data_IF_986335085624
#
_entry.id   IF_986335085624
#
_cell.length_a   1.000
_cell.length_b   1.000
_cell.length_c   1.000
_cell.angle_alpha   90.00
_cell.angle_beta   90.00
_cell.angle_gamma   90.00
#
_symmetry.space_group_name_H-M   'P 1'
#
loop_
_entity.id
_entity.type
_entity.pdbx_description
1 polymer ?
#
# COMPACT_ATOMS: atom_id res chain seq x y z
N UNK A 1 -27.02 7.15 -46.01
CA UNK A 1 -26.81 7.24 -45.09
C UNK A 1 -25.40 8.08 -45.83
N UNK A 2 -25.22 9.22 -44.86
CA UNK A 2 -23.93 10.21 -45.10
C UNK A 2 -22.66 9.76 -44.78
N UNK A 3 -21.95 10.28 -45.42
CA UNK A 3 -20.28 9.68 -45.46
C UNK A 3 -19.63 10.03 -44.36
N UNK A 4 -18.79 9.36 -43.64
CA UNK A 4 -17.64 9.49 -43.27
C UNK A 4 -17.30 10.68 -42.67
N UNK A 5 -17.60 11.53 -41.90
CA UNK A 5 -16.96 13.33 -42.02
C UNK A 5 -16.83 13.99 -41.06
N UNK A 6 -16.44 14.67 -40.07
CA UNK A 6 -16.17 15.28 -38.90
C UNK A 6 -17.73 15.45 -38.14
N UNK A 7 -18.49 16.08 -37.35
CA UNK A 7 -19.67 15.84 -37.29
C UNK A 7 -19.51 17.22 -35.63
N UNK A 8 -19.65 18.26 -35.97
CA UNK A 8 -19.66 19.10 -35.14
C UNK A 8 -21.26 19.52 -34.55
N UNK A 9 -21.13 18.32 -33.07
CA UNK A 9 -22.71 18.90 -32.60
C UNK A 9 -22.46 19.43 -31.31
N UNK A 10 -23.29 20.38 -31.29
CA UNK A 10 -23.50 21.78 -29.81
C UNK A 10 -24.75 21.26 -29.36
N UNK A 11 -24.70 20.92 -28.08
CA UNK A 11 -25.89 20.65 -27.21
C UNK A 11 -25.91 21.48 -26.05
N UNK A 12 -26.57 22.04 -25.84
CA UNK A 12 -26.66 23.20 -25.21
C UNK A 12 -27.76 22.84 -23.70
N UNK A 13 -27.25 22.58 -22.88
CA UNK A 13 -27.83 22.69 -21.35
C UNK A 13 -28.16 24.18 -21.07
N UNK A 14 -29.64 24.12 -20.17
CA UNK A 14 -29.98 25.46 -20.05
C UNK A 14 -31.88 25.53 -19.73
N UNK A 15 -32.34 26.13 -18.89
CA UNK A 15 -32.16 28.14 -18.48
C UNK A 15 -31.27 28.13 -17.58
N UNK A 16 -30.44 28.91 -17.70
CA UNK A 16 -29.65 30.01 -16.58
C UNK A 16 -29.89 30.95 -16.88
N UNK A 17 -30.59 31.76 -15.32
CA UNK A 17 -30.30 33.09 -15.21
C UNK A 17 -28.85 33.72 -14.89
N UNK A 18 -28.42 34.63 -15.98
CA UNK A 18 -27.14 35.45 -15.69
C UNK A 18 -27.87 36.99 -15.59
N UNK A 19 -27.31 37.08 -14.83
CA UNK A 19 -28.18 38.85 -14.35
C UNK A 19 -26.71 39.80 -14.52
N UNK A 20 -27.11 40.73 -15.20
CA UNK A 20 -26.25 42.01 -15.72
C UNK A 20 -25.17 42.39 -14.04
N UNK A 21 -23.41 41.38 -14.19
CA UNK A 21 -22.57 42.11 -13.61
C UNK A 21 -22.57 40.70 -12.65
N UNK A 22 -22.81 39.71 -12.88
CA UNK A 22 -22.42 38.29 -12.31
C UNK A 22 -21.63 37.88 -13.16
N UNK A 23 -20.32 36.94 -12.39
CA UNK A 23 -19.20 36.15 -13.25
C UNK A 23 -19.87 34.62 -12.89
N UNK A 24 -19.14 33.76 -14.32
CA UNK A 24 -19.97 32.28 -14.50
C UNK A 24 -18.45 31.91 -14.50
N UNK A 25 -17.85 30.75 -14.30
CA UNK A 25 -16.81 29.93 -14.02
C UNK A 25 -17.16 28.93 -15.39
N UNK A 26 -16.83 28.42 -16.57
CA UNK A 26 -16.35 27.96 -17.64
C UNK A 26 -15.66 26.52 -17.76
N UNK A 27 -16.23 25.73 -17.08
CA UNK A 27 -15.00 24.53 -17.17
C UNK A 27 -15.27 23.69 -18.35
N UNK A 28 -14.26 23.27 -19.56
CA UNK A 28 -14.08 22.84 -20.67
C UNK A 28 -13.54 21.39 -20.67
N UNK A 29 -14.07 20.39 -21.04
CA UNK A 29 -13.23 18.92 -21.19
C UNK A 29 -13.25 18.22 -22.35
N UNK A 30 -12.71 18.27 -22.74
CA UNK A 30 -12.80 17.38 -24.24
C UNK A 30 -11.73 15.93 -23.95
N UNK A 31 -13.17 15.08 -24.15
CA UNK A 31 -12.91 13.47 -24.35
C UNK A 31 -12.55 13.50 -25.38
N UNK A 32 -11.59 12.00 -25.83
CA UNK A 32 -11.62 11.69 -27.06
C UNK A 32 -11.18 10.27 -27.03
N UNK A 33 -12.06 9.21 -28.09
CA UNK A 33 -12.28 8.04 -28.04
C UNK A 33 -11.56 7.16 -29.09
N UNK A 34 -10.32 6.41 -28.84
CA UNK A 34 -10.05 5.84 -30.33
C UNK A 34 -10.65 4.23 -30.24
N UNK A 35 -11.56 3.47 -30.19
CA UNK A 35 -12.26 1.99 -30.54
C UNK A 35 -12.00 1.43 -31.98
N UNK A 36 -12.14 0.25 -32.31
CA UNK A 36 -11.83 -0.37 -33.33
C UNK A 36 -13.19 -0.01 -34.49
N UNK A 37 -14.32 0.57 -33.94
CA UNK A 37 -15.66 0.94 -34.91
C UNK A 37 -16.00 2.32 -34.12
N UNK A 38 -16.66 2.74 -34.75
CA UNK A 38 -17.53 4.05 -34.84
C UNK A 38 -18.40 3.60 -32.76
N UNK A 39 -18.38 2.80 -32.65
CA UNK A 39 -19.17 2.24 -31.40
C UNK A 39 -18.39 1.87 -30.13
N UNK A 40 -17.63 1.56 -30.26
CA UNK A 40 -16.51 1.31 -29.41
C UNK A 40 -15.66 2.62 -28.99
N UNK A 41 -15.68 3.22 -29.93
CA UNK A 41 -15.01 4.94 -29.79
C UNK A 41 -15.80 5.58 -28.81
N UNK A 42 -16.97 5.22 -29.12
CA UNK A 42 -17.61 6.23 -28.17
C UNK A 42 -17.71 6.24 -26.97
N UNK A 43 -18.16 4.44 -26.48
CA UNK A 43 -17.48 3.82 -25.20
C UNK A 43 -16.31 4.14 -24.78
N UNK A 44 -14.95 4.06 -25.31
CA UNK A 44 -13.59 4.79 -25.03
C UNK A 44 -14.27 6.11 -24.46
N UNK A 45 -14.76 6.85 -25.22
CA UNK A 45 -14.62 8.74 -25.25
C UNK A 45 -15.50 8.80 -24.11
N UNK A 46 -17.07 8.24 -23.58
CA UNK A 46 -17.44 7.81 -22.08
C UNK A 46 -16.52 7.23 -21.17
N UNK A 47 -15.94 6.54 -21.32
CA UNK A 47 -14.31 5.87 -20.02
C UNK A 47 -13.49 7.30 -20.22
N UNK A 48 -13.01 7.63 -20.81
CA UNK A 48 -12.64 9.23 -20.75
C UNK A 48 -13.08 9.61 -19.70
N UNK A 49 -14.63 10.32 -20.45
CA UNK A 49 -15.06 11.34 -19.75
C UNK A 49 -15.56 10.85 -18.30
N UNK A 50 -15.50 9.96 -18.10
CA UNK A 50 -15.39 9.32 -15.79
C UNK A 50 -14.25 10.46 -15.35
N UNK A 51 -12.97 9.94 -15.98
CA UNK A 51 -12.08 11.06 -15.29
C UNK A 51 -11.91 12.45 -15.19
N UNK A 52 -12.71 12.81 -15.99
CA UNK A 52 -13.19 14.56 -16.61
C UNK A 52 -14.16 15.05 -15.13
N UNK A 53 -15.21 14.02 -15.38
CA UNK A 53 -16.49 14.53 -13.94
C UNK A 53 -15.67 14.14 -13.28
N UNK A 54 -15.24 13.11 -12.79
CA UNK A 54 -14.33 12.74 -11.43
C UNK A 54 -13.86 13.72 -11.46
N UNK A 55 -12.65 14.85 -12.15
CA UNK A 55 -11.78 15.81 -11.79
C UNK A 55 -12.32 17.22 -11.37
N UNK A 56 -13.33 17.40 -12.09
CA UNK A 56 -14.58 18.10 -11.95
C UNK A 56 -15.63 18.02 -10.65
N UNK A 57 -15.53 17.00 -10.27
CA UNK A 57 -16.49 16.41 -8.77
C UNK A 57 -15.70 16.84 -7.64
N UNK A 58 -14.24 16.81 -7.87
CA UNK A 58 -13.47 16.42 -6.96
C UNK A 58 -12.45 18.22 -7.06
N UNK A 59 -13.18 19.08 -7.45
CA UNK A 59 -12.85 20.54 -7.74
C UNK A 59 -11.60 20.59 -8.35
N UNK A 60 -10.79 19.67 -8.96
CA UNK A 60 -9.81 19.68 -9.55
C UNK A 60 -8.58 19.41 -8.51
N UNK A 61 -8.68 19.03 -7.31
CA UNK A 61 -7.98 18.21 -6.37
C UNK A 61 -8.02 17.05 -6.57
N UNK A 62 -7.18 15.99 -7.19
CA UNK A 62 -7.06 14.89 -7.84
C UNK A 62 -6.21 14.58 -6.72
N UNK A 63 -6.31 12.79 -6.17
CA UNK A 63 -6.07 12.50 -5.48
C UNK A 63 -4.11 12.09 -5.97
N UNK A 64 -3.09 12.28 -5.51
CA UNK A 64 -1.96 11.81 -5.30
C UNK A 64 -1.23 10.29 -4.99
N UNK A 65 -0.48 10.14 -5.74
CA UNK A 65 0.23 8.64 -5.40
C UNK A 65 0.77 8.48 -4.67
N UNK A 66 1.02 7.78 -3.89
CA UNK A 66 2.64 7.75 -2.54
C UNK A 66 3.71 8.52 -2.86
N UNK A 67 4.51 9.25 -1.65
CA UNK A 67 6.00 9.54 -1.75
C UNK A 67 6.84 8.52 -2.35
N UNK A 68 7.58 8.36 -3.29
CA UNK A 68 8.18 7.20 -4.04
C UNK A 68 8.99 6.77 -3.08
N UNK A 69 9.69 5.54 -2.38
CA UNK A 69 10.34 5.39 -1.54
C UNK A 69 11.80 5.86 -1.79
N UNK A 70 12.96 5.59 -1.21
CA UNK A 70 14.11 6.14 -1.08
C UNK A 70 14.72 4.21 -1.05
N UNK A 71 15.09 4.16 -2.46
CA UNK A 71 16.18 2.89 -2.87
C UNK A 71 17.38 3.15 -2.73
N UNK A 72 18.18 1.90 -2.13
CA UNK A 72 19.52 1.58 -2.52
C UNK A 72 19.97 0.08 -2.23
N UNK A 73 21.03 -0.19 -3.07
CA UNK A 73 21.62 -1.24 -3.50
C UNK A 73 22.66 -1.25 -3.46
N UNK A 74 23.21 -2.94 -2.64
CA UNK A 74 24.48 -3.77 -2.24
C UNK A 74 24.60 -4.62 -3.71
N UNK A 75 25.98 -4.59 -3.85
CA UNK A 75 26.51 -5.55 -4.76
C UNK A 75 27.45 -6.60 -4.26
N UNK A 76 27.14 -7.74 -4.63
CA UNK A 76 27.70 -9.14 -3.83
C UNK A 76 28.00 -9.75 -5.37
N UNK A 77 28.61 -10.63 -4.58
CA UNK A 77 29.49 -11.87 -5.39
C UNK A 77 28.07 -12.94 -6.37
N UNK A 78 28.05 -12.62 -7.18
CA UNK A 78 26.55 -13.08 -7.83
C UNK A 78 25.34 -12.71 -7.66
N UNK A 79 25.13 -11.73 -6.74
CA UNK A 79 24.19 -11.95 -5.61
C UNK A 79 24.05 -10.01 -5.62
N UNK A 80 22.60 -9.57 -5.84
CA UNK A 80 22.08 -8.05 -5.59
C UNK A 80 21.22 -8.20 -4.29
N UNK A 81 21.34 -6.87 -3.76
CA UNK A 81 20.52 -7.03 -2.92
C UNK A 81 19.94 -5.34 -2.62
N UNK A 82 18.38 -4.72 -2.86
CA UNK A 82 17.72 -3.52 -2.59
C UNK A 82 17.62 -3.69 -1.11
N UNK A 83 17.62 -2.58 -0.57
CA UNK A 83 16.78 -2.01 0.46
C UNK A 83 16.10 -0.57 0.60
N UNK A 84 15.06 -0.48 0.96
CA UNK A 84 14.01 1.14 0.87
C UNK A 84 13.59 1.00 2.19
N UNK A 85 14.27 0.43 3.34
CA UNK A 85 14.05 0.63 4.40
C UNK A 85 14.77 1.68 5.73
N UNK A 86 15.85 1.50 5.20
CA UNK A 86 16.96 2.61 6.15
C UNK A 86 16.61 3.36 6.79
N UNK A 87 15.98 4.49 5.67
CA UNK A 87 15.93 6.38 5.99
C UNK A 87 14.05 6.03 6.02
N UNK A 88 14.09 5.90 7.56
CA UNK A 88 13.15 6.19 8.33
C UNK A 88 11.76 7.48 8.05
N UNK A 89 12.03 8.34 7.58
CA UNK A 89 11.43 8.99 7.72
C UNK A 89 10.79 9.04 5.79
N UNK A 90 11.87 8.51 5.11
CA UNK A 90 11.02 8.34 3.98
C UNK A 90 9.86 7.86 4.00
N UNK A 91 10.44 6.42 4.51
CA UNK A 91 9.22 5.33 5.21
C UNK A 91 7.95 6.02 5.53
N UNK A 92 8.30 6.44 6.33
CA UNK A 92 6.80 7.34 6.77
C UNK A 92 6.23 8.23 5.98
N UNK A 93 7.03 8.82 4.86
CA UNK A 93 6.43 9.63 4.09
C UNK A 93 5.83 9.04 2.99
N UNK A 94 6.28 7.50 2.81
CA UNK A 94 5.54 6.62 2.15
C UNK A 94 4.32 5.78 2.22
N UNK A 95 4.63 5.55 3.64
CA UNK A 95 3.51 4.21 4.49
C UNK A 95 2.65 5.10 4.90
N UNK A 96 2.31 6.69 5.84
CA UNK A 96 1.33 6.98 6.54
C UNK A 96 1.13 7.78 5.93
N UNK A 97 1.39 8.21 4.55
CA UNK A 97 0.13 9.35 3.95
C UNK A 97 -0.77 8.74 3.53
N UNK A 98 -1.96 9.38 3.79
CA UNK A 98 -3.35 9.19 2.99
C UNK A 98 -3.38 10.10 2.51
N UNK A 99 -4.03 9.84 1.13
CA UNK A 99 -4.44 10.91 0.24
C UNK A 99 -6.01 10.97 -0.35
N UNK A 100 -7.08 11.35 -0.11
CA UNK A 100 -8.39 11.42 -0.84
C UNK A 100 -9.04 9.88 -0.79
N UNK A 101 -8.08 9.45 0.86
CA UNK A 101 -8.72 7.84 1.13
C UNK A 101 -7.73 6.93 0.29
N UNK A 102 -7.18 7.25 -0.38
CA UNK A 102 -5.83 6.43 -0.99
C UNK A 102 -5.03 5.83 0.43
N UNK A 103 -4.85 4.90 0.66
CA UNK A 103 -4.13 4.53 2.00
C UNK A 103 -2.86 3.50 1.36
N UNK A 104 -1.25 3.46 1.85
CA UNK A 104 -0.31 2.54 1.58
C UNK A 104 -1.00 1.06 1.18
N UNK A 105 -0.75 0.52 0.22
CA UNK A 105 -1.02 -0.40 0.32
C UNK A 105 0.32 -1.67 0.42
N UNK A 106 1.09 -1.19 -0.41
CA UNK A 106 2.34 -2.03 -0.67
C UNK A 106 3.76 -1.37 -1.83
N UNK A 107 4.51 -2.19 -1.84
CA UNK A 107 5.18 -2.17 -3.01
C UNK A 107 5.57 -2.82 -4.20
N UNK A 108 6.17 -2.60 -5.08
CA UNK A 108 6.64 -3.30 -6.12
C UNK A 108 7.96 -3.23 -6.51
N UNK A 109 8.55 -4.48 -7.06
CA UNK A 109 10.21 -4.72 -7.20
C UNK A 109 10.44 -4.58 -8.81
N UNK A 110 10.99 -4.17 -9.65
CA UNK A 110 11.14 -4.19 -10.94
C UNK A 110 12.43 -4.51 -11.86
N UNK A 111 12.64 -5.05 -12.38
CA UNK A 111 13.95 -5.36 -13.23
C UNK A 111 13.88 -4.74 -14.57
N UNK A 112 14.98 -3.67 -14.74
CA UNK A 112 14.51 -2.84 -15.76
C UNK A 112 15.70 -3.70 -17.22
N UNK A 113 15.50 -3.34 -18.10
CA UNK A 113 16.60 -3.24 -19.46
C UNK A 113 17.22 -3.07 -19.83
N UNK A 114 17.34 -1.68 -19.06
CA UNK A 114 18.46 -0.51 -19.16
C UNK A 114 18.41 0.64 -17.83
N UNK A 115 19.11 1.30 -17.78
CA UNK A 115 18.94 2.54 -16.93
C UNK A 115 17.71 3.90 -17.08
N UNK A 116 17.93 3.78 -18.64
CA UNK A 116 16.47 4.44 -19.14
C UNK A 116 14.89 4.13 -19.59
N UNK A 117 15.14 2.91 -19.39
CA UNK A 117 14.24 1.95 -19.91
C UNK A 117 12.62 2.58 -18.88
N UNK A 118 11.80 2.36 -20.13
CA UNK A 118 10.67 3.25 -18.98
C UNK A 118 10.04 1.77 -18.43
N UNK A 119 8.98 1.94 -16.52
CA UNK A 119 9.09 0.85 -16.21
C UNK A 119 8.02 0.06 -16.82
N UNK A 120 6.93 0.32 -17.80
CA UNK A 120 5.91 -0.44 -18.16
C UNK A 120 6.99 -1.71 -19.22
N UNK A 121 8.70 -1.44 -19.30
CA UNK A 121 9.20 -2.37 -20.11
C UNK A 121 10.00 -3.59 -19.43
N UNK A 122 9.72 -2.76 -17.64
CA UNK A 122 10.31 -3.61 -16.31
C UNK A 122 9.36 -5.33 -16.13
N UNK A 123 10.44 -5.94 -15.90
CA UNK A 123 9.85 -6.95 -15.80
C UNK A 123 9.11 -7.33 -13.76
N UNK A 124 8.25 -7.37 -13.63
CA UNK A 124 7.55 -7.15 -12.10
C UNK A 124 8.55 -8.31 -11.22
N UNK A 125 9.66 -8.13 -10.84
CA UNK A 125 10.15 -9.32 -9.72
C UNK A 125 9.65 -9.73 -8.45
N UNK A 126 8.95 -8.59 -7.76
CA UNK A 126 8.53 -9.10 -6.45
C UNK A 126 7.01 -7.79 -6.08
N UNK A 127 6.48 -8.14 -5.10
CA UNK A 127 5.20 -7.52 -4.76
C UNK A 127 5.94 -7.69 -3.25
N UNK A 128 4.97 -7.13 -2.26
CA UNK A 128 5.11 -7.10 -0.73
C UNK A 128 4.27 -5.96 -0.44
N UNK A 129 3.19 -6.63 0.26
CA UNK A 129 1.90 -5.94 1.00
C UNK A 129 1.61 -6.11 1.91
N UNK A 130 0.73 -5.78 2.62
CA UNK A 130 0.07 -5.16 3.91
C UNK A 130 -1.14 -6.70 3.78
N UNK A 131 -1.33 -7.50 4.97
CA UNK A 131 -1.53 -8.56 5.00
C UNK A 131 -3.18 -8.67 5.64
N UNK A 132 -3.96 -8.10 4.36
CA UNK A 132 -5.42 -7.60 4.89
C UNK A 132 -6.50 -7.96 3.82
N UNK A 133 -5.86 -9.44 3.03
CA UNK A 133 -6.67 -9.87 2.27
C UNK A 133 -6.59 -9.38 0.51
N UNK A 134 -6.16 -8.18 0.27
CA UNK A 134 -6.79 -7.58 -0.79
C UNK A 134 -5.53 -7.97 -1.60
N UNK A 135 -5.97 -9.16 -2.73
CA UNK A 135 -4.86 -9.52 -3.64
C UNK A 135 -4.78 -8.93 -4.59
N UNK A 136 -6.17 -8.73 -5.14
CA UNK A 136 -5.86 -7.93 -6.59
C UNK A 136 -7.09 -7.17 -6.80
N UNK A 137 -5.80 -5.74 -7.29
CA UNK A 137 -6.51 -4.37 -7.29
C UNK A 137 -7.07 -4.29 -9.17
N UNK A 138 -8.44 -4.19 -9.09
CA UNK A 138 -8.77 -4.19 -10.21
C UNK A 138 -9.13 -2.68 -11.06
N UNK A 139 -8.65 -2.06 -11.48
CA UNK A 139 -9.28 -1.01 -11.89
C UNK A 139 -9.92 -0.83 -14.12
N UNK A 140 -10.72 -0.79 -14.59
CA UNK A 140 -11.18 -0.27 -15.12
C UNK A 140 -10.36 0.40 -16.56
N UNK A 141 -10.13 -0.46 -17.56
CA UNK A 141 -9.13 -0.34 -18.44
C UNK A 141 -9.68 -0.27 -20.10
N UNK A 142 -9.32 0.11 -20.97
CA UNK A 142 -9.93 0.23 -22.21
C UNK A 142 -9.01 -1.03 -23.43
N UNK A 143 -9.20 -2.47 -23.66
CA UNK A 143 -9.11 -3.25 -24.33
C UNK A 143 -8.25 -3.00 -25.60
N UNK A 144 -7.38 -2.81 -26.10
CA UNK A 144 -7.59 -2.25 -27.12
C UNK A 144 -7.74 -3.08 -28.48
N UNK A 145 -7.78 -4.24 -28.18
CA UNK A 145 -8.26 -6.06 -29.26
C UNK A 145 -9.87 -5.59 -29.20
N UNK A 146 -10.68 -5.09 -28.54
CA UNK A 146 -12.20 -5.00 -28.55
C UNK A 146 -13.05 -3.50 -28.52
N UNK A 147 -12.06 -2.90 -27.74
CA UNK A 147 -12.21 -1.36 -28.23
C UNK A 147 -13.46 -1.35 -26.77
N UNK A 148 -13.45 -2.62 -26.15
CA UNK A 148 -14.17 -2.21 -24.66
C UNK A 148 -13.73 -2.14 -23.38
N UNK A 149 -14.50 -1.43 -22.34
CA UNK A 149 -13.65 -1.00 -20.66
C UNK A 149 -13.89 -2.63 -20.19
N UNK A 150 -12.84 -3.09 -20.00
CA UNK A 150 -13.05 -4.12 -18.90
C UNK A 150 -12.01 -3.64 -17.78
N UNK A 151 -12.09 -4.54 -16.85
CA UNK A 151 -11.51 -4.86 -15.51
C UNK A 151 -9.92 -5.65 -15.56
N UNK A 152 -9.21 -5.02 -15.50
CA UNK A 152 -8.01 -5.66 -15.99
C UNK A 152 -7.15 -5.34 -13.99
N UNK A 153 -6.28 -6.40 -13.51
CA UNK A 153 -5.26 -6.06 -12.72
C UNK A 153 -4.42 -5.51 -13.09
N UNK A 154 -4.42 -4.50 -12.17
CA UNK A 154 -3.07 -3.11 -12.09
C UNK A 154 -1.94 -3.50 -11.26
N UNK A 155 -2.90 -4.33 -9.88
CA UNK A 155 -1.71 -4.34 -8.69
C UNK A 155 -2.00 -6.29 -8.16
N UNK A 156 -0.92 -6.66 -8.23
CA UNK A 156 -1.11 -8.12 -7.54
C UNK A 156 -0.27 -8.38 -6.57
N UNK A 157 -1.47 -8.25 -5.50
CA UNK A 157 -0.57 -8.42 -4.15
C UNK A 157 -0.22 -10.10 -3.80
N UNK A 158 0.45 -10.30 -2.74
CA UNK A 158 1.18 -11.53 -2.30
C UNK A 158 0.62 -11.85 -1.16
N UNK A 159 -0.44 -11.03 -0.35
CA UNK A 159 -0.52 -11.15 1.20
C UNK A 159 0.11 -11.32 2.27
N UNK A 160 1.39 -11.13 1.68
CA UNK A 160 2.66 -11.97 2.63
C UNK A 160 3.45 -11.02 3.89
N UNK A 161 2.59 -9.35 3.66
CA UNK A 161 3.50 -8.63 4.80
C UNK A 161 4.48 -7.57 4.30
N UNK A 162 4.28 -6.29 4.69
CA UNK A 162 5.05 -5.30 3.92
C UNK A 162 6.75 -6.15 4.23
N UNK A 163 7.83 -6.36 3.44
CA UNK A 163 8.96 -5.69 3.41
C UNK A 163 9.78 -4.55 2.53
N UNK A 164 10.72 -4.39 3.00
CA UNK A 164 11.22 -3.42 2.70
C UNK A 164 12.87 -3.47 2.07
N UNK A 165 13.07 -4.57 1.62
CA UNK A 165 14.18 -5.06 0.86
C UNK A 165 14.44 -6.24 -0.07
N UNK A 166 14.64 -6.29 -1.27
CA UNK A 166 14.71 -7.63 -1.92
C UNK A 166 16.36 -8.05 -2.56
N UNK A 167 16.56 -9.33 -2.70
CA UNK A 167 17.44 -10.16 -2.73
C UNK A 167 17.40 -11.16 -4.28
N UNK A 168 18.40 -10.99 -5.06
CA UNK A 168 18.13 -11.73 -6.05
C UNK A 168 19.62 -12.32 -6.49
N UNK A 169 19.64 -13.72 -6.96
CA UNK A 169 20.75 -14.18 -7.91
C UNK A 169 20.73 -14.14 -9.19
N UNK A 170 19.50 -13.99 -9.62
CA UNK A 170 18.86 -14.36 -11.08
C UNK A 170 18.50 -12.77 -11.51
N UNK A 171 18.80 -12.96 -12.77
CA UNK A 171 18.14 -11.92 -13.83
C UNK A 171 17.17 -12.53 -14.78
N UNK A 172 15.98 -12.03 -14.56
CA UNK A 172 14.46 -11.89 -14.57
C UNK A 172 14.06 -11.73 -15.99
N UNK A 173 14.97 -10.25 -16.55
CA UNK A 173 15.15 -9.44 -18.29
C UNK A 173 15.76 -10.48 -18.86
N UNK A 174 17.19 -11.35 -18.94
CA UNK A 174 17.34 -11.79 -19.87
C UNK A 174 17.40 -14.11 -19.19
N UNK A 175 16.72 -14.08 -18.09
CA UNK A 175 16.45 -15.27 -17.99
C UNK A 175 17.80 -16.26 -17.83
N UNK A 176 18.82 -16.01 -17.05
CA UNK A 176 19.65 -16.09 -16.73
C UNK A 176 20.28 -15.68 -14.82
N UNK A 177 21.11 -16.72 -14.21
CA UNK A 177 21.81 -16.40 -13.02
C UNK A 177 22.81 -14.42 -13.50
N UNK A 178 22.73 -13.99 -11.79
CA UNK A 178 23.52 -12.38 -12.23
C UNK A 178 25.05 -12.72 -12.81
N UNK A 179 25.78 -12.17 -13.36
CA UNK A 179 26.88 -12.41 -13.92
C UNK A 179 28.05 -10.90 -13.13
N UNK A 180 28.92 -11.20 -12.41
CA UNK A 180 29.54 -10.27 -12.16
C UNK A 180 30.02 -9.34 -13.20
N UNK A 181 30.47 -8.19 -12.99
CA UNK A 181 30.91 -6.75 -14.00
C UNK A 181 29.61 -6.47 -14.35
N UNK A 182 28.61 -7.54 -14.65
CA UNK A 182 27.29 -6.84 -15.59
C UNK A 182 26.40 -5.96 -14.84
N UNK A 183 25.72 -4.71 -15.30
CA UNK A 183 25.10 -3.68 -14.71
C UNK A 183 23.73 -4.13 -14.74
N UNK A 184 22.83 -4.23 -14.09
CA UNK A 184 21.62 -4.86 -13.79
C UNK A 184 20.76 -2.86 -13.00
N UNK A 185 19.55 -2.79 -13.63
CA UNK A 185 18.64 -1.92 -13.44
C UNK A 185 17.43 -2.19 -12.62
N UNK A 186 17.23 -1.60 -11.84
CA UNK A 186 15.59 -2.47 -10.89
C UNK A 186 15.43 -0.87 -10.58
N UNK A 187 14.04 -0.90 -10.47
CA UNK A 187 13.09 0.12 -9.89
C UNK A 187 12.46 -0.06 -8.81
N UNK A 188 11.91 0.54 -7.97
CA UNK A 188 10.78 0.31 -6.49
C UNK A 188 10.15 1.37 -6.71
N UNK A 189 8.78 1.00 -6.32
CA UNK A 189 7.48 1.82 -6.26
C UNK A 189 7.01 1.64 -4.98
N UNK A 190 5.95 2.15 -4.74
CA UNK A 190 4.97 2.10 -3.72
C UNK A 190 3.36 2.07 -4.24
N UNK A 191 2.84 1.43 -4.17
CA UNK A 191 1.11 1.56 -4.23
C UNK A 191 0.25 1.91 -3.12
N UNK A 192 -0.86 2.81 -3.92
CA UNK A 192 -2.01 2.66 -2.49
C UNK A 192 -3.14 2.24 -3.38
N UNK A 193 -4.06 1.78 -2.34
CA UNK A 193 -5.36 1.24 -2.38
C UNK A 193 -6.41 2.41 -2.12
N UNK A 194 -8.03 2.28 -2.69
CA UNK A 194 -8.79 2.76 -2.28
C UNK A 194 -9.65 1.90 -2.25
N UNK A 195 -10.38 2.02 -0.79
CA UNK A 195 -11.33 0.76 -0.46
C UNK A 195 -12.65 1.28 -0.38
N UNK A 196 -13.18 2.47 -0.39
CA UNK A 196 -14.46 3.14 -0.84
C UNK A 196 -13.83 3.80 -2.43
N UNK A 197 -14.28 3.24 -3.74
CA UNK A 197 -14.37 3.60 -4.74
C UNK A 197 -15.67 3.93 -5.35
N UNK A 198 -16.59 4.64 -4.66
CA UNK A 198 -17.83 5.08 -4.59
C UNK A 198 -17.35 6.50 -5.62
N UNK A 199 -17.57 6.78 -6.85
CA UNK A 199 -17.57 7.67 -7.97
C UNK A 199 -15.99 7.82 -8.24
N UNK A 200 -15.27 7.44 -7.82
CA UNK A 200 -13.89 7.44 -8.45
C UNK A 200 -13.32 5.90 -9.78
N UNK A 201 -12.95 6.74 -10.65
CA UNK A 201 -12.58 5.74 -11.85
C UNK A 201 -11.80 4.91 -11.49
N UNK A 202 -11.18 5.08 -10.54
CA UNK A 202 -9.65 4.21 -10.34
C UNK A 202 -9.58 4.24 -8.89
N UNK A 203 -8.83 2.60 -8.44
CA UNK A 203 -8.76 2.23 -6.76
C UNK A 203 -7.38 2.02 -6.45
N UNK A 204 -6.19 2.36 -7.74
CA UNK A 204 -5.05 2.65 -7.22
C UNK A 204 -4.12 3.53 -7.58
N UNK A 205 -3.30 3.76 -7.15
CA UNK A 205 -2.39 4.77 -7.79
C UNK A 205 -0.72 4.43 -7.25
N UNK A 206 0.29 4.03 -8.23
CA UNK A 206 1.65 4.08 -8.38
C UNK A 206 2.49 5.23 -8.01
N UNK A 207 3.17 5.44 -7.15
CA UNK A 207 4.29 6.42 -6.82
C UNK A 207 5.34 6.26 -8.21
N UNK A 208 5.85 7.68 -7.75
CA UNK A 208 7.34 7.83 -8.60
C UNK A 208 8.45 6.51 -8.78
N UNK A 209 9.05 6.18 -9.74
CA UNK A 209 9.83 5.05 -9.20
C UNK A 209 11.47 5.42 -8.88
N UNK A 210 11.98 4.69 -7.80
CA UNK A 210 12.87 4.87 -7.15
C UNK A 210 13.96 3.89 -7.97
N UNK A 211 14.89 4.35 -8.60
CA UNK A 211 16.18 3.89 -9.68
C UNK A 211 17.16 3.34 -8.89
N UNK A 212 17.52 2.21 -8.98
CA UNK A 212 19.05 1.71 -7.89
C UNK A 212 19.63 0.38 -9.45
N UNK A 213 20.95 0.93 -10.07
CA UNK A 213 21.70 0.31 -10.60
C UNK A 213 22.67 -0.24 -9.69
N UNK A 214 23.37 -1.42 -9.78
CA UNK A 214 23.92 -2.18 -9.19
C UNK A 214 24.96 -3.40 -10.46
N UNK A 215 26.53 -3.38 -9.77
CA UNK A 215 27.04 -4.20 -10.50
C UNK A 215 27.99 -5.46 -9.76
N UNK A 216 27.31 -6.71 -9.75
CA UNK A 216 27.65 -7.46 -8.61
C UNK A 216 29.21 -7.64 -9.20
N UNK A 217 29.90 -7.86 -8.03
CA UNK A 217 31.64 -8.26 -8.54
C UNK A 217 31.89 -9.11 -7.25
N UNK A 218 33.11 -9.49 -7.24
CA UNK A 218 33.63 -10.08 -6.01
C UNK A 218 34.30 -9.40 -4.73
N UNK A 219 34.27 -9.74 -3.64
CA UNK A 219 34.64 -8.94 -2.52
C UNK A 219 35.78 -7.95 -2.34
N UNK A 220 36.05 -6.73 -2.24
CA UNK A 220 36.38 -6.09 -2.40
C UNK A 220 38.04 -7.03 -1.63
N UNK A 221 39.18 -6.61 -2.17
CA UNK A 221 40.32 -7.15 -1.45
C UNK A 221 40.25 -6.34 0.00
N UNK A 222 40.73 -7.08 0.83
CA UNK A 222 40.96 -6.33 2.54
C UNK A 222 39.43 -6.78 3.14
N UNK A 223 38.34 -7.17 2.55
CA UNK A 223 37.38 -7.05 3.00
C UNK A 223 37.22 -8.33 3.95
N UNK A 224 37.34 -8.36 5.08
CA UNK A 224 36.81 -9.62 5.95
C UNK A 224 35.20 -9.66 6.40
N UNK A 225 34.84 -10.81 5.49
CA UNK A 225 32.82 -10.93 6.03
C UNK A 225 32.85 -10.88 7.18
N UNK A 226 32.37 -9.72 8.04
CA UNK A 226 31.08 -9.93 8.88
C UNK A 226 29.49 -10.50 8.50
N UNK A 227 28.84 -10.53 9.30
CA UNK A 227 27.51 -10.99 9.08
C UNK A 227 27.17 -10.56 7.33
N UNK A 228 27.31 -11.50 6.74
CA UNK A 228 26.29 -11.15 4.97
C UNK A 228 25.03 -10.35 5.49
N UNK A 229 24.29 -10.64 3.75
CA UNK A 229 22.85 -10.29 3.85
C UNK A 229 22.21 -11.70 4.36
N UNK A 230 21.34 -11.24 4.74
CA UNK A 230 20.12 -12.60 5.49
C UNK A 230 20.96 -13.74 6.28
N UNK A 231 22.34 -13.06 7.17
CA UNK A 231 23.07 -14.07 8.67
C UNK A 231 21.93 -13.95 9.43
N UNK A 232 21.73 -15.02 10.25
CA UNK A 232 20.92 -15.27 11.53
C UNK A 232 21.62 -14.64 12.59
N UNK A 233 21.52 -13.48 13.08
CA UNK A 233 22.13 -12.93 13.83
C UNK A 233 21.53 -13.69 15.16
N UNK A 234 22.79 -13.99 16.06
CA UNK A 234 22.43 -14.43 17.37
C UNK A 234 21.29 -13.77 18.35
N UNK A 235 20.01 -14.03 18.53
CA UNK A 235 19.30 -13.32 19.37
C UNK A 235 19.06 -14.22 20.70
N UNK A 236 19.97 -13.55 21.73
CA UNK A 236 19.31 -13.60 23.05
C UNK A 236 17.81 -13.20 23.83
N UNK A 237 16.93 -14.17 23.84
CA UNK A 237 15.94 -13.61 24.82
C UNK A 237 15.96 -14.09 25.68
N UNK A 238 15.48 -13.11 26.67
CA UNK A 238 15.41 -12.83 28.28
C UNK A 238 13.92 -12.21 28.50
N UNK A 239 13.45 -12.84 29.08
CA UNK A 239 11.78 -12.73 29.26
C UNK A 239 10.79 -13.62 29.29
N UNK A 240 9.65 -13.50 29.91
CA UNK A 240 8.29 -14.49 29.62
C UNK A 240 7.55 -14.18 28.30
N UNK A 241 8.03 -13.64 27.51
CA UNK A 241 7.44 -13.13 25.89
C UNK A 241 7.44 -14.63 25.36
N UNK A 242 6.56 -14.85 24.69
CA UNK A 242 6.64 -15.71 23.34
C UNK A 242 6.92 -15.47 22.29
N UNK A 243 6.87 -14.14 22.08
CA UNK A 243 7.68 -13.56 20.97
C UNK A 243 9.22 -14.27 20.39
N UNK A 244 8.99 -14.50 19.07
CA UNK A 244 10.32 -14.75 18.81
C UNK A 244 11.15 -13.51 17.63
N UNK A 245 12.11 -12.87 17.70
CA UNK A 245 12.92 -11.89 17.18
C UNK A 245 13.85 -12.50 15.82
N UNK A 246 13.57 -12.23 14.98
CA UNK A 246 14.32 -12.37 13.65
C UNK A 246 15.36 -11.25 13.33
N UNK A 247 16.02 -11.41 13.10
CA UNK A 247 17.16 -9.83 12.58
C UNK A 247 17.59 -10.42 10.93
N UNK A 248 17.53 -9.86 9.91
CA UNK A 248 17.87 -10.25 8.79
C UNK A 248 19.16 -8.72 8.58
N UNK A 249 20.09 -9.00 8.38
CA UNK A 249 21.02 -7.77 7.82
C UNK A 249 20.70 -7.89 6.40
N UNK A 250 20.57 -5.98 6.17
CA UNK A 250 20.24 -5.67 4.70
C UNK A 250 21.36 -4.94 4.11
N UNK A 251 21.64 -4.45 4.58
CA UNK A 251 23.06 -3.80 4.80
C UNK A 251 24.41 -3.88 5.46
N UNK A 252 25.21 -5.02 5.16
CA UNK A 252 26.53 -5.57 5.82
C UNK A 252 27.73 -4.33 5.96
N UNK A 253 27.87 -3.68 5.40
CA UNK A 253 29.23 -2.48 4.89
C UNK A 253 28.38 -1.41 6.08
N UNK A 254 27.22 -1.47 6.43
CA UNK A 254 26.76 -0.63 7.16
C UNK A 254 26.78 -0.63 8.63
N UNK A 255 27.23 -2.13 8.92
CA UNK A 255 27.07 -2.50 10.73
C UNK A 255 28.16 -1.66 11.25
N UNK A 256 27.36 -1.28 12.32
CA UNK A 256 28.62 -0.30 13.22
C UNK A 256 28.80 -1.60 14.23
N UNK A 257 29.13 -2.69 14.37
CA UNK A 257 29.35 -3.90 15.44
C UNK A 257 28.92 -3.43 16.71
N UNK A 258 27.67 -2.61 16.82
CA UNK A 258 27.27 -2.61 17.98
C UNK A 258 25.81 -3.58 18.75
N UNK A 259 25.82 -3.75 19.91
CA UNK A 259 24.69 -4.41 20.50
C UNK A 259 23.57 -3.87 20.72
N UNK A 260 22.58 -4.49 19.79
CA UNK A 260 21.42 -3.75 19.89
C UNK A 260 20.14 -4.76 20.60
N UNK A 261 19.32 -4.06 21.11
CA UNK A 261 18.19 -4.29 22.26
C UNK A 261 16.47 -4.18 21.41
N UNK A 262 15.95 -4.86 21.82
CA UNK A 262 14.64 -4.78 21.35
C UNK A 262 13.96 -4.94 22.53
N UNK A 263 12.83 -3.95 23.19
CA UNK A 263 12.13 -4.51 24.64
C UNK A 263 11.08 -4.30 24.44
N UNK A 264 10.09 -5.42 24.86
CA UNK A 264 8.50 -5.23 25.04
C UNK A 264 8.42 -4.93 26.55
N UNK A 265 7.69 -3.64 26.98
CA UNK A 265 7.19 -3.90 28.13
C UNK A 265 5.84 -3.53 28.39
N UNK A 266 4.87 -3.37 27.69
CA UNK A 266 3.37 -3.79 27.31
C UNK A 266 3.17 -5.62 27.41
N UNK A 267 1.96 -5.87 28.23
CA UNK A 267 1.49 -7.15 27.79
C UNK A 267 -0.09 -7.19 27.99
N UNK A 268 -0.26 -8.01 26.71
CA UNK A 268 -1.99 -7.84 26.78
C UNK A 268 -2.22 -8.92 27.67
N UNK A 269 -3.49 -8.62 28.48
CA UNK A 269 -4.13 -9.43 29.43
C UNK A 269 -5.44 -9.75 28.84
N UNK A 270 -6.48 -11.42 28.36
CA UNK A 270 -7.63 -11.39 28.24
C UNK A 270 -8.02 -12.29 29.72
N UNK A 271 -9.41 -11.79 29.55
CA UNK A 271 -10.12 -12.12 30.59
C UNK A 271 -11.07 -12.87 29.83
N UNK A 272 -11.11 -14.52 30.10
CA UNK A 272 -12.17 -15.66 30.05
C UNK A 272 -13.53 -15.14 30.69
N UNK A 273 -14.61 -15.94 29.77
CA UNK A 273 -15.70 -15.47 30.10
C UNK A 273 -16.43 -16.20 31.63
N UNK A 274 -14.91 -17.34 31.89
CA UNK A 274 -14.99 -17.86 33.30
C UNK A 274 -14.17 -16.80 34.49
N UNK A 275 -13.99 -15.57 33.80
CA UNK A 275 -12.84 -14.68 34.43
C UNK A 275 -12.08 -14.36 35.04
N UNK A 276 -11.02 -15.41 34.71
CA UNK A 276 -9.79 -15.64 34.38
C UNK A 276 -8.88 -15.20 33.43
N UNK A 277 -7.85 -14.07 34.28
CA UNK A 277 -6.73 -13.81 33.22
C UNK A 277 -5.96 -14.19 32.65
N UNK A 278 -5.73 -14.19 31.44
CA UNK A 278 -4.61 -15.27 30.95
C UNK A 278 -3.55 -13.90 29.66
N UNK A 279 -3.05 -14.60 29.50
CA UNK A 279 -1.49 -13.64 28.99
C UNK A 279 -1.72 -14.07 26.98
N UNK A 280 -2.39 -15.16 26.85
CA UNK A 280 -2.33 -15.96 25.39
C UNK A 280 -3.73 -16.23 24.69
N UNK A 281 -4.08 -15.66 24.07
CA UNK A 281 -5.47 -15.69 23.28
C UNK A 281 -5.46 -16.94 22.58
N UNK A 282 -6.82 -17.68 22.78
CA UNK A 282 -6.83 -18.87 21.82
C UNK A 282 -6.63 -18.94 20.41
N UNK A 283 -7.20 -17.26 19.74
CA UNK A 283 -7.21 -16.76 18.45
C UNK A 283 -6.22 -16.57 18.12
N UNK A 284 -4.87 -16.58 18.57
CA UNK A 284 -3.68 -16.06 17.73
C UNK A 284 -3.29 -16.22 16.30
N UNK A 285 -4.23 -17.58 15.70
CA UNK A 285 -3.98 -17.90 14.50
C UNK A 285 -5.22 -16.71 13.18
N UNK A 286 -6.07 -16.05 13.68
CA UNK A 286 -6.64 -14.83 12.90
C UNK A 286 -6.51 -13.74 13.20
N UNK A 287 -6.21 -12.79 12.62
CA UNK A 287 -6.40 -11.31 13.09
C UNK A 287 -7.85 -10.84 13.13
N UNK A 288 -8.18 -10.04 14.32
CA UNK A 288 -8.74 -8.91 14.13
C UNK A 288 -8.53 -8.21 15.53
N UNK A 289 -7.61 -7.43 15.64
CA UNK A 289 -7.35 -6.37 16.76
C UNK A 289 -8.26 -4.98 15.75
N UNK A 290 -9.86 -4.87 16.34
CA UNK A 290 -10.39 -3.86 16.03
C UNK A 290 -10.31 -2.61 16.77
N UNK A 291 -10.15 -1.41 16.10
CA UNK A 291 -9.33 -0.27 17.05
C UNK A 291 -10.93 -0.39 17.67
N UNK A 292 -11.11 0.46 18.94
CA UNK A 292 -11.91 0.62 19.46
C UNK A 292 -11.91 2.18 20.59
N UNK A 293 -11.41 2.82 19.84
CA UNK A 293 -11.13 4.24 20.12
C UNK A 293 -12.52 4.39 19.85
N UNK A 294 -13.30 4.92 21.26
CA UNK A 294 -13.92 6.06 21.28
C UNK A 294 -15.12 4.91 22.28
N UNK A 295 -14.64 4.01 22.94
CA UNK A 295 -15.23 2.92 24.04
C UNK A 295 -15.38 3.95 25.11
N UNK A 296 -15.98 3.63 26.15
CA UNK A 296 -16.20 4.39 27.43
C UNK A 296 -16.59 3.31 28.45
N UNK A 297 -16.04 3.43 29.61
CA UNK A 297 -16.95 3.12 30.91
C UNK A 297 -17.29 4.09 31.67
N UNK A 298 -18.47 4.00 32.31
CA UNK A 298 -18.44 4.89 33.24
C UNK A 298 -18.86 3.95 34.54
N UNK A 299 -19.34 4.38 35.53
CA UNK A 299 -19.61 3.49 37.07
C UNK A 299 -20.57 4.84 37.61
N UNK A 300 -21.12 4.10 38.48
CA UNK A 300 -22.11 4.80 39.81
C UNK A 300 -21.74 3.97 40.59
N UNK A 301 -21.80 4.44 42.25
CA UNK A 301 -22.21 4.11 43.46
C UNK A 301 -23.60 4.53 43.60
N UNK A 302 -24.27 3.37 43.77
CA UNK A 302 -25.93 3.76 44.21
C UNK A 302 -26.05 3.05 45.64
N UNK A 303 -26.64 3.60 46.30
CA UNK A 303 -27.38 3.10 48.03
C UNK A 303 -27.81 1.70 47.89
N UNK A 304 -27.19 0.89 48.12
CA UNK A 304 -27.40 -0.68 48.41
C UNK A 304 -28.53 -0.87 49.80
N UNK A 305 -30.09 -1.59 49.16
CA UNK A 305 -30.67 -2.16 50.24
C UNK A 305 -29.94 -3.24 51.37
N UNK A 306 -29.15 -3.08 51.31
CA UNK A 306 -28.43 -4.21 52.43
C UNK A 306 -28.08 -3.06 53.36
N UNK A 307 -27.72 -2.49 54.85
CA UNK A 307 -27.64 -1.74 55.12
C UNK A 307 -25.90 -2.38 55.35
N UNK A 308 -24.88 -1.41 55.09
CA UNK A 308 -23.36 -1.50 55.24
C UNK A 308 -22.94 -1.90 53.66
N UNK A 309 -23.56 -2.33 52.83
CA UNK A 309 -23.36 -2.25 51.40
C UNK A 309 -23.51 -0.71 50.37
N UNK A 310 -22.77 -0.99 49.17
CA UNK A 310 -23.26 0.15 48.06
C UNK A 310 -23.15 -0.48 46.72
N UNK A 311 -24.19 -0.80 45.88
CA UNK A 311 -24.03 -0.88 44.53
C UNK A 311 -23.76 0.04 43.83
N UNK A 312 -22.53 -1.00 43.26
CA UNK A 312 -21.56 -0.34 42.05
C UNK A 312 -22.22 -1.02 41.08
N UNK A 313 -22.69 0.29 39.89
CA UNK A 313 -23.28 -0.23 38.72
C UNK A 313 -22.06 0.36 37.34
N UNK A 314 -21.61 -0.70 36.65
CA UNK A 314 -21.13 0.20 35.72
C UNK A 314 -21.55 -0.19 34.26
N UNK A 315 -21.89 1.16 33.33
CA UNK A 315 -21.89 1.12 32.26
C UNK A 315 -21.28 1.11 31.41
N UNK A 316 -21.12 0.42 30.16
CA UNK A 316 -20.21 0.06 29.30
C UNK A 316 -20.63 0.25 27.67
N UNK A 317 -19.80 1.86 27.45
CA UNK A 317 -20.40 1.90 25.95
C UNK A 317 -19.45 2.07 24.68
N UNK A 318 -19.53 0.68 23.82
CA UNK A 318 -18.86 0.32 23.04
C UNK A 318 -18.93 0.78 21.71
N UNK A 319 -17.95 1.38 21.22
CA UNK A 319 -18.00 1.65 19.70
C UNK A 319 -17.42 0.58 18.81
N UNK A 320 -18.27 -0.82 18.20
CA UNK A 320 -17.86 -1.32 17.41
C UNK A 320 -17.88 -1.44 15.95
N UNK A 321 -16.85 -1.44 15.22
CA UNK A 321 -17.36 -1.41 13.84
C UNK A 321 -18.09 -1.93 12.96
N UNK A 322 -18.36 -3.18 13.69
CA UNK A 322 -19.39 -4.15 13.01
C UNK A 322 -20.72 -4.77 13.76
N UNK A 323 -21.46 -3.85 14.75
CA UNK A 323 -22.35 -3.45 14.84
C UNK A 323 -22.86 -4.72 16.51
N UNK A 324 -21.65 -5.22 16.86
CA UNK A 324 -21.72 -6.23 17.32
C UNK A 324 -22.36 -5.64 18.82
N UNK A 325 -23.04 -5.95 19.48
CA UNK A 325 -23.40 -5.67 21.07
C UNK A 325 -22.84 -6.21 22.09
N UNK A 326 -22.55 -6.11 23.08
CA UNK A 326 -22.21 -7.07 24.57
C UNK A 326 -23.53 -6.81 25.34
N UNK A 327 -24.39 -7.87 25.22
CA UNK A 327 -25.18 -7.93 26.62
C UNK A 327 -24.93 -8.74 27.80
N UNK A 328 -24.71 -7.79 28.82
CA UNK A 328 -24.65 -8.40 29.99
C UNK A 328 -23.71 -7.74 31.08
N UNK A 329 -23.73 -7.39 32.06
CA UNK A 329 -23.38 -7.58 32.87
C UNK A 329 -24.41 -8.14 34.39
#
# INVERSE_FOLDING_TARGET
QLPPGDRRLVMASGPYTITKGDTADVVLALAAGTGLDAVSSVSVAKYVDTYAQYAYDQNFSLPSAPTAPSASGLAMDGNISLEWGSDAAAVTATEATVNAGFEFEGYNVYQLPGAGSPLTEGVKVATYDKVNLIQNILDPSVDPLTGLVVNVVKQTGSDGGVQRYFNTDYDEVRGRPLSNGVEYHFAVTAYSYLSDNEGSPFKTLESGESRVTVVPHDPNPGYTAGDLFGDAITVTHSGTANASVSVDVVAPDELTGDSYRVSFSEQAYYLDLEGNWHTTHPDSGSGKTTDLTGSSVSGVAETSYDVGTIDVVFNVDVQSPDYNYAEGV
#
